data_IF_608763172301
#
_entry.id   IF_608763172301
#
_cell.length_a   1.000
_cell.length_b   1.000
_cell.length_c   1.000
_cell.angle_alpha   90.00
_cell.angle_beta   90.00
_cell.angle_gamma   90.00
#
_symmetry.space_group_name_H-M   'P 1'
#
loop_
_entity.id
_entity.type
_entity.pdbx_description
1 polymer ?
#
# COMPACT_ATOMS: atom_id res chain seq x y z
N UNK A 1 -4.80 5.63 -15.10
CA UNK A 1 -4.76 5.36 -14.23
C UNK A 1 -4.05 6.12 -12.94
N UNK A 2 -4.02 7.14 -12.71
CA UNK A 2 -3.72 8.30 -12.13
C UNK A 2 -3.84 8.72 -10.95
N UNK A 3 -3.33 8.31 -9.91
CA UNK A 3 -3.05 8.97 -8.38
C UNK A 3 -2.68 9.79 -8.11
N UNK A 4 -1.42 10.16 -8.86
CA UNK A 4 0.00 10.75 -8.21
C UNK A 4 -0.23 12.52 -8.70
N UNK A 5 -1.52 12.37 -9.34
CA UNK A 5 -2.04 14.29 -9.56
C UNK A 5 -2.96 14.38 -8.16
N UNK A 6 -3.62 13.26 -7.95
CA UNK A 6 -4.39 13.54 -6.82
C UNK A 6 -3.68 13.48 -5.03
N UNK A 7 -2.77 12.92 -5.17
CA UNK A 7 -1.86 13.02 -3.97
C UNK A 7 -1.75 14.71 -3.28
N UNK A 8 -1.61 14.73 -2.15
CA UNK A 8 -1.42 15.68 -1.60
C UNK A 8 -0.02 15.98 -1.39
N UNK A 9 0.43 17.61 -1.25
CA UNK A 9 2.34 17.78 -1.75
C UNK A 9 3.29 16.92 -0.25
N UNK A 10 4.36 16.78 -0.63
CA UNK A 10 5.26 15.71 -0.19
C UNK A 10 5.54 16.55 1.16
N UNK A 11 5.40 15.74 1.99
CA UNK A 11 5.64 16.66 3.49
C UNK A 11 7.21 16.15 3.35
N UNK A 12 7.92 16.68 4.52
CA UNK A 12 9.14 16.76 5.17
C UNK A 12 9.12 16.14 6.84
N UNK A 13 9.88 15.55 7.00
CA UNK A 13 10.04 14.79 8.13
C UNK A 13 11.26 15.41 9.06
N UNK A 14 11.14 15.34 10.18
CA UNK A 14 12.32 16.12 11.09
C UNK A 14 12.50 14.56 11.57
N UNK A 15 11.87 13.84 12.76
CA UNK A 15 13.00 12.48 13.05
C UNK A 15 12.45 11.41 11.97
N UNK A 16 12.55 10.04 12.72
CA UNK A 16 12.31 8.69 12.18
C UNK A 16 10.76 8.89 12.20
N UNK A 17 10.07 9.68 11.33
CA UNK A 17 8.62 9.42 11.65
C UNK A 17 8.34 9.08 10.00
N UNK A 18 8.96 8.24 9.27
CA UNK A 18 8.38 7.39 8.19
C UNK A 18 7.28 6.63 7.95
N UNK A 19 6.65 6.26 9.20
CA UNK A 19 5.38 4.99 9.26
C UNK A 19 4.36 5.95 9.18
N UNK A 20 4.28 7.40 10.00
CA UNK A 20 3.08 8.11 9.66
C UNK A 20 2.92 8.81 9.02
N UNK A 21 4.32 9.48 8.23
CA UNK A 21 3.84 9.88 7.10
C UNK A 21 3.23 9.56 5.99
N UNK A 22 4.05 8.12 5.73
CA UNK A 22 3.45 6.95 4.88
C UNK A 22 2.08 6.71 5.04
N UNK A 23 1.77 6.22 6.35
CA UNK A 23 -0.19 6.43 6.79
C UNK A 23 -0.80 7.30 6.40
N UNK A 24 0.00 8.97 6.45
CA UNK A 24 -0.75 10.03 6.42
C UNK A 24 -1.17 10.40 4.76
N UNK A 25 -0.24 9.58 4.29
CA UNK A 25 0.34 9.75 2.79
C UNK A 25 -1.48 9.34 2.04
N UNK A 26 -1.48 8.17 2.58
CA UNK A 26 -2.93 6.94 2.08
C UNK A 26 -3.93 8.23 2.65
N UNK A 27 -4.04 8.18 4.29
CA UNK A 27 -4.64 9.00 4.82
C UNK A 27 -5.80 10.52 4.12
N UNK A 28 -4.61 11.19 4.11
CA UNK A 28 -4.93 12.34 3.09
C UNK A 28 -5.41 12.10 1.73
N UNK A 29 -4.90 11.18 0.97
CA UNK A 29 -5.37 10.61 -0.42
C UNK A 29 -6.99 10.42 -0.26
N UNK A 30 -6.93 9.89 0.67
CA UNK A 30 -8.63 9.12 0.81
C UNK A 30 -9.68 10.00 1.29
N UNK A 31 -9.44 11.17 2.18
CA UNK A 31 -9.98 11.89 2.75
C UNK A 31 -9.99 13.11 1.77
N UNK A 32 -9.02 13.33 1.14
CA UNK A 32 -9.07 14.20 -0.04
C UNK A 32 -10.08 14.19 -1.24
N UNK A 33 -10.21 12.78 -2.06
CA UNK A 33 -10.91 12.32 -2.62
C UNK A 33 -12.77 12.08 -2.10
N UNK A 34 -12.60 12.04 -1.08
CA UNK A 34 -13.99 11.94 -0.21
C UNK A 34 -14.67 13.30 -0.25
N UNK A 35 -14.05 14.44 0.60
CA UNK A 35 -13.98 15.75 0.36
C UNK A 35 -14.19 16.57 -0.71
N UNK A 36 -13.41 16.07 -1.84
CA UNK A 36 -13.10 17.26 -3.11
C UNK A 36 -12.47 18.34 -3.04
N UNK A 37 -11.65 18.14 -2.14
CA UNK A 37 -10.62 19.14 -2.11
C UNK A 37 -9.24 18.45 -1.10
N UNK A 38 -7.96 19.35 -0.86
CA UNK A 38 -7.19 18.70 -0.42
C UNK A 38 -7.08 18.86 1.25
N UNK A 39 -7.28 17.86 1.73
CA UNK A 39 -6.99 17.72 3.34
C UNK A 39 -5.74 17.55 3.84
N UNK A 40 -4.98 18.35 4.33
CA UNK A 40 -3.72 18.03 5.51
C UNK A 40 -4.17 17.90 6.70
N UNK A 41 -3.61 16.19 6.86
CA UNK A 41 -3.83 16.06 8.56
C UNK A 41 -2.53 15.75 9.26
N UNK A 42 -2.24 15.48 11.07
CA UNK A 42 -1.47 15.70 11.06
C UNK A 42 -0.50 14.13 11.47
N UNK A 43 0.33 14.10 10.88
CA UNK A 43 1.53 13.00 10.59
C UNK A 43 1.94 12.91 12.26
N UNK A 44 2.22 13.68 13.16
CA UNK A 44 2.19 13.80 14.82
C UNK A 44 1.60 13.47 15.37
N UNK A 45 0.08 13.54 15.06
CA UNK A 45 -0.66 12.95 15.28
C UNK A 45 -0.88 11.39 15.58
N UNK A 46 -0.54 11.03 14.04
CA UNK A 46 -0.70 9.53 13.80
C UNK A 46 0.94 9.20 14.15
N UNK A 47 1.50 9.64 14.46
CA UNK A 47 3.29 8.92 15.41
C UNK A 47 3.01 8.71 16.86
N UNK A 48 2.33 9.69 16.85
CA UNK A 48 2.51 9.67 18.78
C UNK A 48 1.31 8.39 18.89
N UNK A 49 0.36 7.99 18.57
CA UNK A 49 -0.97 7.20 18.71
C UNK A 49 -0.20 5.87 17.87
N UNK A 50 0.69 5.90 17.14
CA UNK A 50 1.55 4.38 16.69
C UNK A 50 2.34 4.48 18.06
N UNK A 51 2.91 5.08 18.70
CA UNK A 51 3.75 4.50 20.23
C UNK A 51 2.91 4.57 20.79
N UNK A 52 1.24 4.86 21.11
CA UNK A 52 0.17 4.23 22.18
C UNK A 52 0.50 2.78 21.67
N UNK A 53 0.14 2.55 20.01
CA UNK A 53 -0.24 1.30 20.34
C UNK A 53 1.21 0.09 20.33
N UNK A 54 2.58 0.28 19.83
CA UNK A 54 3.16 -0.09 20.17
C UNK A 54 3.95 -0.44 21.39
N UNK A 55 4.19 0.86 22.23
CA UNK A 55 4.85 0.57 23.57
C UNK A 55 6.15 1.14 23.12
N UNK A 56 6.76 1.35 22.16
CA UNK A 56 8.07 1.90 21.51
C UNK A 56 8.10 3.60 21.87
N UNK A 57 8.73 3.77 23.06
CA UNK A 57 8.32 5.32 23.51
C UNK A 57 10.05 5.46 23.16
N UNK A 58 10.68 4.77 23.25
CA UNK A 58 12.46 5.01 23.84
C UNK A 58 13.03 4.74 22.19
N UNK A 59 13.11 4.85 21.45
CA UNK A 59 13.00 4.74 20.17
C UNK A 59 12.53 5.78 18.69
N UNK A 60 12.86 5.72 17.79
CA UNK A 60 12.58 6.61 16.27
C UNK A 60 11.54 5.46 15.99
N UNK A 61 11.06 5.33 14.60
CA UNK A 61 10.50 4.23 14.06
C UNK A 61 9.51 3.78 14.68
N UNK A 62 9.05 2.60 13.80
CA UNK A 62 7.82 2.09 14.13
C UNK A 62 7.74 0.89 13.04
N UNK A 63 6.54 -0.16 13.51
CA UNK A 63 5.70 -0.52 12.17
C UNK A 63 4.81 -0.21 11.54
N UNK A 64 5.11 -0.17 10.06
CA UNK A 64 3.94 0.04 9.22
C UNK A 64 2.20 0.07 9.53
N UNK A 65 1.92 -1.76 9.92
CA UNK A 65 1.17 -2.04 10.49
C UNK A 65 0.37 -1.07 11.70
N UNK A 66 1.12 -0.45 12.38
CA UNK A 66 1.01 0.04 14.00
C UNK A 66 0.56 1.79 13.07
N UNK A 67 1.17 2.38 12.74
CA UNK A 67 0.55 3.50 12.04
C UNK A 67 -0.81 3.43 11.07
N UNK A 68 -0.82 2.29 10.26
CA UNK A 68 -2.09 1.91 9.87
C UNK A 68 -2.90 1.85 10.69
N UNK A 69 -3.12 1.50 11.71
CA UNK A 69 -3.85 1.16 12.68
C UNK A 69 -4.64 2.02 13.77
N UNK A 70 -3.16 3.58 13.97
CA UNK A 70 -3.20 4.58 14.33
C UNK A 70 -4.39 4.81 13.80
N UNK A 71 -4.44 5.28 11.96
CA UNK A 71 -5.53 6.06 11.56
C UNK A 71 -6.86 5.27 11.23
N UNK A 72 -6.76 3.99 11.57
CA UNK A 72 -7.97 2.93 11.73
C UNK A 72 -8.45 3.69 12.75
N UNK A 73 -7.82 3.31 14.73
CA UNK A 73 -8.23 3.43 15.74
C UNK A 73 -8.92 4.63 15.74
N UNK A 74 -7.96 5.79 16.07
CA UNK A 74 -8.05 7.45 16.14
C UNK A 74 -8.29 7.96 15.53
N UNK A 75 -7.94 7.84 13.60
CA UNK A 75 -7.72 8.86 12.61
C UNK A 75 -6.63 9.79 12.71
N UNK A 76 -6.78 10.67 12.31
CA UNK A 76 -6.00 12.07 12.22
C UNK A 76 -6.59 13.25 12.45
N UNK A 77 -6.11 14.43 13.03
CA UNK A 77 -6.80 15.47 12.88
C UNK A 77 -6.14 16.44 11.92
N UNK A 78 -7.03 17.61 11.22
CA UNK A 78 -6.49 18.53 10.30
C UNK A 78 -4.73 18.96 11.36
N UNK A 79 -3.58 19.02 10.28
CA UNK A 79 -2.38 19.47 10.48
C UNK A 79 -2.59 20.96 11.59
N UNK A 80 -3.38 21.42 11.33
CA UNK A 80 -3.45 23.10 11.98
C UNK A 80 -3.65 22.78 13.79
N UNK A 81 -4.62 21.82 14.07
CA UNK A 81 -5.09 21.39 15.34
C UNK A 81 -3.93 20.89 16.02
N UNK A 82 -2.56 19.89 15.58
CA UNK A 82 -1.66 19.14 16.32
C UNK A 82 -0.48 19.68 15.25
N UNK A 83 0.21 20.61 15.18
CA UNK A 83 0.96 20.11 13.83
C UNK A 83 2.58 19.63 14.78
N UNK A 84 3.40 19.55 13.10
CA UNK A 84 4.32 19.19 13.30
C UNK A 84 5.45 20.01 14.25
N UNK A 85 6.21 19.97 14.78
CA UNK A 85 6.62 20.92 15.97
C UNK A 85 8.27 20.60 15.74
N UNK A 86 9.26 20.98 14.79
CA UNK A 86 10.68 20.59 14.77
C UNK A 86 11.84 21.67 15.65
N UNK A 87 11.35 22.50 16.55
CA UNK A 87 11.84 22.67 17.64
C UNK A 87 11.67 22.25 18.86
N UNK A 88 11.02 21.13 19.27
CA UNK A 88 10.54 19.81 20.04
C UNK A 88 12.06 18.73 20.04
N UNK A 89 12.91 18.53 21.07
CA UNK A 89 13.44 17.80 21.00
C UNK A 89 12.68 16.28 20.71
N UNK A 90 13.31 15.08 20.87
CA UNK A 90 12.49 14.02 20.58
C UNK A 90 11.62 13.31 21.43
N UNK A 91 12.02 13.69 22.79
CA UNK A 91 11.26 13.01 23.73
C UNK A 91 9.99 14.13 24.20
N UNK A 92 10.13 15.31 24.05
CA UNK A 92 8.95 16.42 24.09
C UNK A 92 7.80 16.57 23.25
N UNK A 93 8.54 15.82 21.54
CA UNK A 93 7.70 15.81 20.48
C UNK A 93 7.21 14.65 20.64
N UNK A 94 7.38 13.41 21.01
CA UNK A 94 6.54 12.08 20.94
C UNK A 94 5.56 11.88 22.24
N UNK A 95 6.02 12.44 23.56
CA UNK A 95 5.30 12.04 24.51
C UNK A 95 4.44 13.40 24.68
N UNK A 96 4.24 14.26 24.05
CA UNK A 96 3.13 15.42 24.51
C UNK A 96 2.03 14.86 23.93
N UNK A 97 1.16 14.29 25.30
CA UNK A 97 -0.70 14.04 24.21
C UNK A 97 -1.60 15.20 24.09
N UNK A 98 -1.88 14.74 22.52
CA UNK A 98 -2.71 15.33 22.22
C UNK A 98 -4.42 15.69 23.08
N UNK A 99 -4.62 16.78 22.90
CA UNK A 99 -6.21 16.85 24.02
C UNK A 99 -7.47 16.18 23.44
N UNK A 100 -8.04 15.97 24.41
CA UNK A 100 -9.79 15.04 23.84
C UNK A 100 -10.54 15.74 22.99
N UNK A 101 -10.22 17.31 22.61
CA UNK A 101 -10.51 17.61 21.33
C UNK A 101 -10.39 17.52 20.10
N UNK A 102 -8.72 17.64 20.39
CA UNK A 102 -7.73 17.06 19.06
C UNK A 102 -7.86 15.51 18.62
N UNK A 103 -8.17 14.59 19.60
CA UNK A 103 -8.76 13.24 19.45
C UNK A 103 -10.62 13.14 19.07
N UNK A 104 -11.46 13.93 19.13
CA UNK A 104 -12.50 14.26 18.85
C UNK A 104 -12.32 14.64 17.22
N UNK A 105 -11.75 15.89 17.04
CA UNK A 105 -11.34 15.92 15.91
C UNK A 105 -10.73 15.30 15.03
N UNK A 106 -9.96 14.40 15.19
CA UNK A 106 -9.26 13.14 14.18
C UNK A 106 -9.98 12.21 14.00
N UNK A 107 -11.17 11.71 14.58
CA UNK A 107 -12.03 10.82 14.66
C UNK A 107 -13.04 10.82 13.09
N UNK A 108 -12.88 12.50 12.42
CA UNK A 108 -13.93 12.89 11.38
C UNK A 108 -13.04 12.22 10.04
N UNK A 109 -11.64 11.62 10.30
CA UNK A 109 -10.60 11.21 8.81
C UNK A 109 -10.33 9.93 9.25
N UNK A 110 -11.27 9.01 9.82
CA UNK A 110 -10.75 8.01 9.60
C UNK A 110 -10.62 6.57 8.68
N UNK A 111 -9.70 6.49 8.80
CA UNK A 111 -9.55 5.06 7.61
C UNK A 111 -10.42 3.56 8.22
N UNK A 112 -11.17 3.20 7.42
CA UNK A 112 -11.91 1.58 7.74
C UNK A 112 -11.36 1.04 8.05
N UNK A 113 -10.64 0.39 7.30
CA UNK A 113 -9.88 -0.81 7.55
C UNK A 113 -8.29 -0.80 6.93
N UNK A 114 -7.13 -2.09 7.40
CA UNK A 114 -6.11 -1.80 6.83
C UNK A 114 -5.61 -3.56 7.04
N UNK A 115 -5.41 -3.92 5.73
CA UNK A 115 -4.31 -5.07 5.56
C UNK A 115 -2.92 -5.60 4.82
N UNK A 116 -2.88 -6.32 4.83
CA UNK A 116 -0.77 -6.32 4.36
C UNK A 116 -1.26 -6.88 3.03
N UNK A 117 -0.30 -6.40 1.70
CA UNK A 117 -0.48 -6.44 0.49
C UNK A 117 1.03 -7.57 0.52
N UNK A 118 0.98 -8.51 -0.26
CA UNK A 118 2.05 -9.20 -0.70
C UNK A 118 3.06 -8.07 -1.88
N UNK A 119 4.41 -9.14 -1.84
CA UNK A 119 5.34 -8.18 -1.87
C UNK A 119 6.06 -8.06 -3.19
N UNK A 120 5.28 -8.42 -4.02
CA UNK A 120 5.80 -8.64 -5.84
C UNK A 120 5.20 -6.86 -6.09
N UNK A 121 5.85 -6.88 -7.42
CA UNK A 121 5.13 -5.52 -8.44
C UNK A 121 4.07 -5.93 -8.56
N UNK A 122 3.49 -6.97 -9.47
CA UNK A 122 2.18 -7.04 -9.45
C UNK A 122 1.15 -7.34 -8.19
N UNK A 123 1.44 -7.51 -6.90
CA UNK A 123 1.11 -7.92 -6.18
C UNK A 123 0.03 -6.18 -5.57
N UNK A 124 0.86 -5.12 -5.73
CA UNK A 124 1.26 -3.58 -5.49
C UNK A 124 0.48 -2.74 -6.79
N UNK A 125 0.75 -3.51 -7.89
CA UNK A 125 -0.12 -2.68 -9.04
C UNK A 125 -1.44 -3.52 -8.55
N UNK A 126 -1.60 -4.33 -8.15
CA UNK A 126 -3.02 -4.87 -8.21
C UNK A 126 -3.88 -4.44 -7.08
N UNK A 127 -3.42 -4.05 -6.05
CA UNK A 127 -3.93 -3.63 -4.53
C UNK A 127 -4.17 -2.26 -5.03
N UNK A 128 -3.23 -1.69 -5.44
CA UNK A 128 -3.09 -0.40 -5.94
C UNK A 128 -4.55 -0.04 -7.07
N UNK A 129 -4.44 -0.67 -7.84
CA UNK A 129 -6.15 -0.81 -9.08
C UNK A 129 -7.24 -1.14 -8.56
N UNK A 130 -6.90 -2.45 -7.87
CA UNK A 130 -8.43 -2.86 -6.69
C UNK A 130 -8.78 -1.70 -6.17
N UNK A 131 -7.98 -1.04 -5.16
CA UNK A 131 -8.59 -0.41 -3.82
C UNK A 131 -8.51 1.20 -4.67
N UNK A 132 -7.89 1.68 -5.47
CA UNK A 132 -7.94 3.03 -6.06
C UNK A 132 -6.89 4.18 -5.08
N UNK A 133 -6.12 2.82 -4.60
CA UNK A 133 -5.29 3.94 -3.04
C UNK A 133 -3.97 3.78 -3.42
N UNK A 134 -3.01 3.93 -2.35
CA UNK A 134 -1.72 4.05 -2.71
C UNK A 134 -1.42 2.89 -1.76
N UNK A 135 -0.10 2.18 -2.10
CA UNK A 135 0.28 1.19 -0.87
C UNK A 135 1.52 1.58 -0.51
N UNK A 136 1.03 1.81 1.04
CA UNK A 136 2.22 1.77 1.80
C UNK A 136 3.43 0.76 1.60
N UNK A 137 4.81 0.77 2.17
CA UNK A 137 5.79 -0.31 1.86
C UNK A 137 6.96 -0.13 2.84
N UNK A 138 7.67 -0.64 3.20
CA UNK A 138 8.94 -0.74 4.13
C UNK A 138 9.73 -1.24 3.19
N UNK A 139 10.97 -0.61 2.99
CA UNK A 139 12.38 -0.77 2.24
C UNK A 139 13.50 -1.12 2.59
N UNK A 140 14.60 -1.24 2.61
CA UNK A 140 15.68 -1.08 3.01
C UNK A 140 16.02 0.06 2.30
N UNK A 141 16.88 1.07 2.66
CA UNK A 141 17.68 2.50 2.30
C UNK A 141 19.23 2.22 2.24
N UNK A 142 19.58 2.36 1.05
CA UNK A 142 20.98 2.67 0.53
C UNK A 142 21.24 3.82 0.03
N UNK A 143 22.69 4.34 0.64
CA UNK A 143 23.64 5.55 0.60
C UNK A 143 23.51 5.76 -0.75
N UNK A 144 23.28 5.16 -2.03
CA UNK A 144 22.95 5.51 -3.11
C UNK A 144 21.90 5.93 -3.64
N UNK A 145 20.63 5.84 -2.47
CA UNK A 145 19.15 6.41 -2.71
C UNK A 145 19.37 7.59 -2.29
N UNK A 146 20.10 8.10 -1.35
CA UNK A 146 19.83 9.50 -1.24
C UNK A 146 19.59 10.64 -1.99
N UNK A 147 20.08 10.05 -3.73
CA UNK A 147 20.11 10.93 -4.59
C UNK A 147 19.35 10.36 -5.47
N UNK A 148 18.57 10.59 -6.86
CA UNK A 148 17.71 10.50 -7.59
C UNK A 148 18.60 10.21 -9.06
N UNK A 149 18.10 9.36 -10.25
CA UNK A 149 18.69 9.98 -11.48
C UNK A 149 17.73 10.92 -11.74
N UNK A 150 18.24 12.14 -13.00
CA UNK A 150 18.28 13.28 -13.45
C UNK A 150 16.17 13.08 -13.91
N UNK A 151 15.55 11.72 -14.12
CA UNK A 151 14.52 11.34 -14.36
C UNK A 151 13.69 11.09 -13.16
N UNK A 152 14.21 11.37 -12.13
CA UNK A 152 13.38 10.82 -10.68
C UNK A 152 14.09 9.47 -10.37
N UNK A 153 14.76 8.40 -11.61
CA UNK A 153 14.78 7.21 -11.39
C UNK A 153 15.78 6.24 -9.56
N UNK A 154 15.10 5.39 -8.69
CA UNK A 154 15.78 5.17 -7.78
C UNK A 154 16.69 4.09 -8.15
N UNK A 155 18.37 4.91 -8.17
CA UNK A 155 19.68 3.92 -8.49
C UNK A 155 18.95 2.27 -7.93
N UNK A 156 20.29 1.77 -8.29
CA UNK A 156 19.82 0.03 -7.86
C UNK A 156 20.73 0.23 -6.40
N UNK A 157 20.65 -0.53 -5.41
CA UNK A 157 21.46 -0.89 -4.14
C UNK A 157 22.74 -0.43 -4.16
N UNK A 158 23.14 0.15 -3.30
CA UNK A 158 24.87 0.31 -3.50
C UNK A 158 25.19 1.19 -2.21
N UNK A 159 26.62 0.73 -2.19
CA UNK A 159 27.09 1.72 -0.71
C UNK A 159 26.84 0.82 0.57
N UNK A 160 26.50 1.83 1.63
CA UNK A 160 26.29 0.84 2.99
C UNK A 160 24.85 1.07 3.25
N UNK A 161 24.08 -0.08 3.47
CA UNK A 161 22.94 0.54 4.09
C UNK A 161 22.95 1.12 5.29
N UNK A 162 21.82 1.95 5.00
CA UNK A 162 21.54 3.16 6.11
C UNK A 162 20.31 2.67 7.35
N UNK A 163 19.73 2.27 6.63
CA UNK A 163 18.46 1.49 7.84
C UNK A 163 16.91 1.31 6.66
N UNK A 164 16.00 1.20 7.64
CA UNK A 164 14.98 1.22 6.87
C UNK A 164 13.66 2.27 6.67
N UNK A 165 12.82 2.24 5.92
CA UNK A 165 12.52 3.81 5.33
C UNK A 165 11.21 3.31 4.72
N UNK A 166 9.85 3.79 5.46
CA UNK A 166 8.43 3.96 4.56
C UNK A 166 8.07 5.16 4.32
N UNK A 167 7.29 4.50 2.91
CA UNK A 167 6.63 5.45 1.68
C UNK A 167 5.90 5.19 0.70
N UNK A 168 5.02 5.35 0.12
CA UNK A 168 3.89 5.08 -0.61
C UNK A 168 4.36 5.49 -1.96
N UNK A 169 3.81 3.79 -2.32
CA UNK A 169 3.42 3.37 -4.04
C UNK A 169 2.26 4.15 -4.44
N UNK A 170 2.65 4.72 -5.57
CA UNK A 170 1.18 5.59 -5.53
C UNK A 170 0.43 4.75 -6.77
N UNK A 171 0.79 5.14 -7.60
CA UNK A 171 0.96 4.25 -9.52
C UNK A 171 2.03 3.96 -10.08
N UNK A 172 1.67 3.67 -11.44
CA UNK A 172 2.39 3.45 -12.13
C UNK A 172 2.28 3.81 -13.94
N UNK A 173 3.09 4.71 -14.08
CA UNK A 173 3.67 5.49 -15.88
C UNK A 173 4.67 4.67 -16.66
N UNK A 174 4.62 4.52 -17.46
CA UNK A 174 5.68 4.06 -18.70
C UNK A 174 6.68 2.76 -18.45
N UNK A 175 5.68 1.70 -17.66
CA UNK A 175 6.57 0.77 -17.17
C UNK A 175 7.51 0.84 -15.66
N UNK A 176 6.99 1.78 -14.75
CA UNK A 176 7.57 2.50 -14.06
C UNK A 176 6.72 2.72 -12.55
N UNK A 177 7.28 2.30 -11.35
CA UNK A 177 6.38 2.37 -10.26
C UNK A 177 6.95 4.03 -9.62
N UNK A 178 5.82 4.50 -9.18
CA UNK A 178 6.08 6.09 -8.57
C UNK A 178 5.88 5.95 -7.72
N UNK A 179 6.59 6.47 -6.54
CA UNK A 179 6.83 6.55 -4.96
C UNK A 179 6.55 7.42 -4.40
N UNK A 180 6.00 8.00 -3.54
CA UNK A 180 5.67 9.40 -2.77
C UNK A 180 6.61 8.97 -1.27
N UNK A 181 8.15 9.84 -1.54
CA UNK A 181 8.66 9.89 -0.48
C UNK A 181 7.85 11.20 0.50
N UNK A 182 8.98 11.28 1.99
CA UNK A 182 8.78 12.23 2.84
C UNK A 182 9.81 12.89 3.40
N UNK A 183 10.48 13.82 2.02
CA UNK A 183 11.54 14.31 2.50
C UNK A 183 11.23 15.74 2.09
N UNK A 184 9.95 16.15 1.97
CA UNK A 184 9.83 17.60 0.98
C UNK A 184 9.49 17.39 -0.62
N UNK A 185 9.28 18.70 -1.35
CA UNK A 185 9.13 18.89 -2.59
C UNK A 185 10.47 18.94 -3.21
N UNK A 186 11.56 19.40 -2.51
CA UNK A 186 12.18 19.72 -2.85
C UNK A 186 13.62 18.02 -3.39
N UNK A 187 13.06 17.19 -3.01
CA UNK A 187 14.12 15.85 -3.03
C UNK A 187 13.11 15.48 -4.42
N UNK A 188 14.66 14.51 -4.93
CA UNK A 188 14.12 13.89 -5.83
C UNK A 188 13.32 14.65 -7.09
N UNK A 189 12.33 13.88 -7.60
CA UNK A 189 11.30 14.68 -8.83
C UNK A 189 10.00 15.31 -7.87
N UNK A 190 10.19 16.50 -7.68
CA UNK A 190 8.80 16.99 -6.36
C UNK A 190 8.86 16.24 -5.27
N UNK A 191 9.57 15.45 -4.26
CA UNK A 191 9.33 14.49 -3.84
C UNK A 191 9.33 12.98 -3.91
N UNK A 192 9.01 12.91 -5.15
CA UNK A 192 8.58 11.10 -5.64
C UNK A 192 10.03 11.08 -6.35
N UNK A 193 10.48 9.45 -6.39
CA UNK A 193 10.65 9.11 -7.05
C UNK A 193 10.54 7.96 -7.55
N UNK A 194 11.45 7.00 -8.55
CA UNK A 194 10.51 6.01 -9.80
C UNK A 194 11.33 5.03 -9.59
N UNK A 195 11.07 3.13 -9.62
CA UNK A 195 11.24 2.28 -9.48
C UNK A 195 10.69 1.38 -11.16
N UNK A 196 11.87 1.06 -12.13
CA UNK A 196 11.31 0.81 -13.51
C UNK A 196 10.84 -0.81 -13.07
N UNK A 197 10.11 -1.01 -13.67
CA UNK A 197 9.42 -2.27 -13.61
C UNK A 197 10.40 -3.81 -13.35
N UNK A 198 11.39 -4.04 -14.10
CA UNK A 198 12.32 -5.17 -14.08
C UNK A 198 13.78 -4.68 -13.48
N UNK A 199 13.41 -3.65 -12.28
CA UNK A 199 14.42 -3.35 -11.41
C UNK A 199 13.74 -3.22 -9.93
N UNK A 200 12.32 -3.71 -10.38
CA UNK A 200 11.86 -3.37 -9.04
C UNK A 200 12.06 -4.80 -8.03
N UNK A 201 12.05 -5.85 -8.50
CA UNK A 201 12.70 -7.39 -7.36
C UNK A 201 14.48 -7.32 -6.98
N UNK A 202 15.13 -6.17 -7.68
CA UNK A 202 16.47 -5.51 -7.10
C UNK A 202 16.48 -4.78 -5.80
N UNK A 203 15.48 -4.30 -5.20
CA UNK A 203 15.16 -3.37 -4.35
C UNK A 203 14.57 -4.29 -3.08
N UNK A 204 15.25 -4.62 -1.81
CA UNK A 204 14.59 -5.16 -0.93
C UNK A 204 13.88 -4.27 -0.21
N UNK A 205 12.34 -4.76 -0.11
CA UNK A 205 10.92 -4.94 -0.22
C UNK A 205 10.65 -5.61 0.98
N UNK A 206 10.48 -5.43 2.61
CA UNK A 206 10.34 -6.10 3.89
C UNK A 206 8.75 -6.10 4.12
N UNK A 207 8.05 -5.33 3.30
CA UNK A 207 6.62 -5.12 4.38
C UNK A 207 5.79 -4.07 3.59
N UNK A 208 4.30 -4.34 3.24
CA UNK A 208 3.65 -3.47 2.41
C UNK A 208 2.29 -3.50 3.36
N UNK A 209 1.54 -2.77 3.16
CA UNK A 209 0.19 -2.39 3.81
C UNK A 209 -0.73 -1.02 2.93
N UNK A 210 -2.55 -1.66 2.30
CA UNK A 210 -3.24 -0.44 2.33
C UNK A 210 -4.23 -0.32 3.23
N UNK A 211 -4.47 0.99 3.24
CA UNK A 211 -5.61 1.46 4.03
C UNK A 211 -6.39 1.97 3.17
N UNK A 212 -7.86 1.49 3.15
CA UNK A 212 -9.36 1.89 2.67
C UNK A 212 -10.11 2.41 4.06
N UNK A 213 -11.28 3.01 2.65
CA UNK A 213 -12.72 3.52 3.20
C UNK A 213 -13.70 1.98 2.94
N UNK A 214 -13.30 0.61 1.94
CA UNK A 214 -13.82 -0.14 1.81
C UNK A 214 -13.88 -1.34 2.85
N UNK A 215 -14.39 -2.22 3.03
CA UNK A 215 -14.20 -2.87 3.78
C UNK A 215 -13.02 -4.14 3.19
N UNK A 216 -12.76 -5.30 3.90
CA UNK A 216 -11.08 -6.07 3.24
C UNK A 216 -12.07 -6.65 2.91
N UNK A 217 -11.77 -7.21 1.26
CA UNK A 217 -12.45 -8.08 0.65
C UNK A 217 -11.98 -8.95 0.70
N UNK A 218 -13.47 -10.03 1.67
CA UNK A 218 -13.61 -11.17 1.98
C UNK A 218 -13.43 -11.98 1.30
N UNK A 219 -13.65 -11.81 -0.52
CA UNK A 219 -13.40 -13.04 -1.35
C UNK A 219 -12.82 -11.96 -2.19
N UNK A 220 -11.49 -12.89 -2.92
CA UNK A 220 -11.17 -12.49 -4.36
C UNK A 220 -12.07 -13.33 -5.26
N UNK A 221 -12.87 -12.73 -6.17
CA UNK A 221 -13.52 -13.46 -6.95
C UNK A 221 -13.04 -13.42 -8.33
N UNK A 222 -12.72 -14.33 -9.51
CA UNK A 222 -12.89 -13.72 -10.66
C UNK A 222 -12.53 -14.80 -11.74
N UNK A 223 -12.02 -15.08 -12.67
CA UNK A 223 -11.68 -15.66 -13.84
C UNK A 223 -10.68 -16.28 -14.24
N UNK A 224 -10.34 -17.81 -14.91
CA UNK A 224 -8.76 -17.99 -14.88
C UNK A 224 -9.29 -19.28 -15.98
N UNK A 225 -8.57 -19.65 -16.46
CA UNK A 225 -8.51 -20.73 -17.28
C UNK A 225 -8.29 -21.92 -16.88
N UNK A 226 -9.22 -23.06 -17.01
CA UNK A 226 -9.08 -24.77 -16.50
C UNK A 226 -7.97 -25.48 -17.10
N UNK A 227 -7.21 -25.20 -18.16
CA UNK A 227 -6.10 -25.56 -18.34
C UNK A 227 -4.82 -25.74 -17.41
N UNK A 228 -5.25 -24.54 -16.59
CA UNK A 228 -3.85 -24.31 -15.56
C UNK A 228 -4.39 -24.34 -13.86
N UNK A 229 -5.12 -24.96 -13.92
CA UNK A 229 -5.92 -25.68 -12.55
C UNK A 229 -5.85 -27.28 -12.59
N UNK A 230 -5.68 -27.52 -11.27
CA UNK A 230 -5.51 -29.22 -10.76
C UNK A 230 -6.84 -29.50 -9.40
N UNK A 231 -7.11 -30.60 -9.82
CA UNK A 231 -7.77 -30.97 -8.88
C UNK A 231 -8.02 -32.34 -8.71
N UNK A 232 -8.39 -32.76 -7.73
CA UNK A 232 -8.81 -34.02 -6.96
C UNK A 232 -10.07 -34.71 -8.04
N UNK A 233 -9.59 -36.16 -9.01
CA UNK A 233 -10.49 -36.13 -10.34
C UNK A 233 -10.70 -35.86 -11.50
N UNK A 234 -11.74 -35.81 -12.09
CA UNK A 234 -11.39 -35.69 -13.92
C UNK A 234 -12.22 -34.43 -14.35
N UNK A 235 -13.78 -34.59 -13.72
CA UNK A 235 -14.27 -33.03 -14.06
C UNK A 235 -14.19 -32.02 -13.15
N UNK A 236 -14.67 -31.21 -13.59
CA UNK A 236 -14.90 -29.36 -12.91
C UNK A 236 -16.41 -29.34 -12.74
N UNK A 237 -16.52 -29.10 -11.25
CA UNK A 237 -17.36 -28.43 -11.47
C UNK A 237 -18.13 -27.47 -10.22
N UNK A 238 -18.94 -26.68 -9.87
CA UNK A 238 -19.30 -25.94 -8.95
C UNK A 238 -19.05 -26.40 -7.71
N UNK A 239 -18.36 -25.29 -6.43
CA UNK A 239 -18.40 -26.31 -5.35
C UNK A 239 -16.93 -27.13 -5.30
N UNK A 240 -16.02 -27.50 -6.36
CA UNK A 240 -14.75 -27.92 -6.20
C UNK A 240 -14.26 -27.17 -5.39
N UNK A 241 -13.34 -27.78 -5.06
CA UNK A 241 -11.47 -27.20 -4.49
C UNK A 241 -10.20 -27.73 -5.51
N UNK A 242 -9.97 -26.25 -6.03
CA UNK A 242 -8.87 -26.57 -6.90
C UNK A 242 -7.67 -25.82 -6.77
N UNK A 243 -6.30 -25.97 -7.38
CA UNK A 243 -5.31 -25.46 -7.22
C UNK A 243 -4.71 -24.71 -8.60
N UNK A 244 -4.44 -24.03 -8.87
CA UNK A 244 -3.30 -23.39 -10.01
C UNK A 244 -2.21 -24.51 -9.90
N UNK A 245 -1.81 -24.93 -11.20
CA UNK A 245 -0.15 -25.62 -11.20
C UNK A 245 0.57 -24.78 -11.54
N UNK A 246 0.61 -23.27 -12.31
CA UNK A 246 1.49 -22.27 -12.47
C UNK A 246 0.99 -20.88 -11.56
N UNK A 247 1.93 -20.16 -11.92
CA UNK A 247 1.38 -18.61 -11.83
C UNK A 247 -0.07 -18.70 -12.29
N UNK A 248 -0.69 -17.86 -12.18
CA UNK A 248 -2.32 -17.81 -12.89
C UNK A 248 -3.19 -16.54 -12.74
N UNK A 249 -3.13 -15.93 -13.46
CA UNK A 249 -4.04 -14.92 -13.73
C UNK A 249 -5.68 -14.99 -12.74
N UNK A 250 -5.95 -14.62 -12.22
CA UNK A 250 -7.73 -13.65 -11.90
C UNK A 250 -7.95 -12.86 -12.36
N UNK A 251 -8.97 -13.11 -13.24
CA UNK A 251 -9.45 -12.27 -14.07
C UNK A 251 -11.05 -11.21 -13.85
N UNK A 252 -11.09 -10.04 -14.48
CA UNK A 252 -12.66 -9.58 -14.81
C UNK A 252 -13.31 -10.64 -14.84
N UNK A 253 -13.10 -11.28 -16.13
CA UNK A 253 -14.09 -11.70 -17.07
C UNK A 253 -13.54 -13.00 -18.09
N UNK A 254 -14.09 -13.79 -18.68
CA UNK A 254 -13.38 -14.90 -18.86
C UNK A 254 -12.61 -14.93 -20.77
N UNK A 255 -12.08 -14.07 -20.29
CA UNK A 255 -10.86 -13.94 -21.85
C UNK A 255 -9.46 -13.16 -21.14
N UNK A 256 -8.15 -13.42 -22.10
CA UNK A 256 -7.20 -13.48 -22.06
C UNK A 256 -7.04 -11.66 -21.75
N UNK A 257 -8.05 -11.09 -22.47
CA UNK A 257 -8.42 -9.41 -22.83
C UNK A 257 -8.35 -8.83 -21.84
N UNK A 258 -9.11 -9.82 -20.72
CA UNK A 258 -10.10 -9.04 -19.28
C UNK A 258 -9.27 -8.73 -18.32
N UNK A 259 -9.30 -7.47 -17.82
CA UNK A 259 -8.46 -6.97 -16.66
C UNK A 259 -7.92 -8.00 -15.90
N UNK A 260 -6.52 -8.30 -15.15
CA UNK A 260 -6.09 -8.63 -14.13
C UNK A 260 -6.72 -8.58 -12.97
N UNK A 261 -7.17 -9.17 -12.05
CA UNK A 261 -8.24 -8.81 -10.66
C UNK A 261 -6.57 -9.38 -9.69
N UNK A 262 -5.76 -10.56 -9.44
CA UNK A 262 -4.81 -11.11 -9.01
C UNK A 262 -4.57 -12.19 -10.10
N UNK A 263 -3.39 -12.29 -9.24
CA UNK A 263 -1.94 -13.29 -9.38
C UNK A 263 -1.89 -14.10 -8.80
N UNK A 264 -2.60 -15.28 -9.15
CA UNK A 264 -2.66 -16.99 -8.22
C UNK A 264 -1.49 -17.49 -8.01
N UNK A 265 -1.03 -18.04 -6.91
CA UNK A 265 0.02 -18.54 -6.72
C UNK A 265 -0.06 -20.20 -6.67
N UNK A 266 0.95 -21.19 -7.69
CA UNK A 266 0.88 -22.58 -7.57
C UNK A 266 0.84 -22.72 -5.96
N UNK A 267 -0.64 -24.00 -5.91
CA UNK A 267 -1.02 -24.75 -5.08
C UNK A 267 -1.99 -23.85 -4.10
N UNK A 268 -2.49 -22.41 -4.48
CA UNK A 268 -3.09 -21.77 -3.58
C UNK A 268 -4.80 -22.54 -4.18
N UNK A 269 -5.20 -22.67 -3.03
CA UNK A 269 -6.81 -23.00 -2.75
C UNK A 269 -7.96 -22.16 -3.19
N UNK A 270 -8.29 -22.86 -4.36
CA UNK A 270 -9.77 -22.18 -5.19
C UNK A 270 -10.44 -22.86 -4.83
N UNK A 271 -12.13 -21.97 -4.95
CA UNK A 271 -13.64 -22.81 -4.65
C UNK A 271 -13.93 -22.35 -6.22
N UNK A 272 -14.63 -22.93 -7.13
CA UNK A 272 -15.26 -23.30 -8.63
C UNK A 272 -16.24 -22.51 -7.90
N UNK A 273 -16.97 -21.63 -8.29
CA UNK A 273 -18.34 -20.72 -8.20
C UNK A 273 -19.24 -21.19 -9.39
N UNK A 274 -18.50 -21.27 -10.45
CA UNK A 274 -19.26 -21.10 -11.78
C UNK A 274 -18.58 -21.41 -13.08
N UNK A 275 -18.78 -21.39 -14.34
CA UNK A 275 -17.94 -21.38 -15.43
C UNK A 275 -18.53 -22.85 -16.33
N UNK A 276 -17.39 -23.04 -17.44
CA UNK A 276 -17.54 -24.01 -18.22
C UNK A 276 -18.24 -22.51 -19.52
N UNK A 277 -17.17 -21.33 -19.22
CA UNK A 277 -17.80 -20.63 -20.18
C UNK A 277 -16.57 -20.88 -21.24
N UNK A 278 -16.74 -20.89 -22.68
CA UNK A 278 -16.10 -21.03 -23.64
C UNK A 278 -15.48 -19.50 -23.90
N UNK A 279 -13.83 -19.11 -23.92
CA UNK A 279 -13.67 -17.26 -24.16
C UNK A 279 -11.99 -17.78 -24.51
N UNK A 280 -12.36 -17.24 -25.83
CA UNK A 280 -11.09 -17.62 -26.90
C UNK A 280 -10.32 -19.13 -27.04
N UNK A 281 -9.44 -19.53 -26.85
CA UNK A 281 -8.82 -20.64 -26.88
C UNK A 281 -8.76 -21.28 -25.74
N UNK A 282 -9.89 -21.28 -24.72
CA UNK A 282 -9.70 -21.93 -22.93
C UNK A 282 -11.43 -21.82 -22.81
N UNK A 283 -11.26 -22.88 -21.59
CA UNK A 283 -12.35 -22.99 -20.88
C UNK A 283 -12.46 -22.38 -19.81
N UNK A 284 -13.01 -21.85 -19.13
CA UNK A 284 -13.07 -20.87 -17.95
C UNK A 284 -14.25 -21.14 -16.76
N UNK A 285 -13.72 -20.85 -15.47
CA UNK A 285 -14.13 -21.13 -14.60
C UNK A 285 -14.43 -19.38 -13.36
N UNK A 286 -14.96 -19.30 -12.89
CA UNK A 286 -15.11 -18.22 -12.23
C UNK A 286 -15.09 -18.67 -10.76
N UNK A 287 -13.93 -18.48 -9.78
CA UNK A 287 -12.93 -18.67 -8.94
C UNK A 287 -13.57 -17.54 -7.92
N UNK A 288 -13.33 -18.74 -6.49
CA UNK A 288 -13.28 -17.73 -5.29
C UNK A 288 -11.86 -18.15 -4.90
N UNK A 289 -11.17 -17.26 -4.29
CA UNK A 289 -9.76 -17.43 -3.48
C UNK A 289 -10.32 -17.92 -2.06
N UNK A 290 -9.70 -19.20 -1.29
CA UNK A 290 -10.08 -19.35 -0.44
C UNK A 290 -8.88 -18.99 0.86
N UNK A 291 -9.63 -18.26 1.77
CA UNK A 291 -8.90 -17.72 2.80
C UNK A 291 -8.15 -18.39 4.02
#
# INVERSE_FOLDING_TARGET
FELLSKMTSVQKQHYGTCTSHMADGIAEFLNSQEHHKEIKLSQRFIYHNTKVISGLWNTEGDYLRNAMLSVCKYGAPLEELYPDDPKKNWEEYVNEKPSPEVYKEAEKYKGKTTWSVGRTLEDFRQAIFQQKAPVGLGMMWYESYNKTGKDGRLPLPGGKSVGGHAIDAVDWLNETLRIKNSWGPNWGNNGYFNIPFDEFAKHTIWDAWILTDADKPTEMIGWTAEKYLKKFGLKFNPGDTVTPITKLNLRAGPTTSSSKIALLKPGQMLEIIEGNVQGGNYKWWKLKVKS
#
